data_IF_525820710917
#
_entry.id   IF_525820710917
#
_cell.length_a   1.000
_cell.length_b   1.000
_cell.length_c   1.000
_cell.angle_alpha   90.00
_cell.angle_beta   90.00
_cell.angle_gamma   90.00
#
_symmetry.space_group_name_H-M   'P 1'
#
loop_
_entity.id
_entity.type
_entity.pdbx_description
1 polymer ?
#
# COMPACT_ATOMS: atom_id res chain seq x y z
N UNK A 1 -8.57 17.82 -2.24
CA UNK A 1 -9.47 16.71 -1.79
C UNK A 1 -10.19 16.20 -2.92
N UNK A 2 -9.98 14.44 -3.11
CA UNK A 2 -10.82 13.88 -4.00
C UNK A 2 -12.01 13.68 -3.45
N UNK A 3 -13.55 13.58 -3.94
CA UNK A 3 -14.57 13.27 -3.04
C UNK A 3 -15.57 13.32 -4.22
N UNK A 4 -16.24 12.26 -4.43
CA UNK A 4 -17.67 11.76 -4.67
C UNK A 4 -19.00 11.72 -4.37
N UNK A 5 -19.15 10.62 -4.46
CA UNK A 5 -20.18 10.55 -3.64
C UNK A 5 -19.70 9.99 -1.66
N UNK A 6 -18.93 9.63 -1.46
CA UNK A 6 -18.49 9.50 -0.15
C UNK A 6 -16.92 9.87 -0.70
N UNK A 7 -16.00 9.91 0.39
CA UNK A 7 -14.46 9.56 0.44
C UNK A 7 -14.28 8.21 -0.24
N UNK A 8 -12.96 8.16 -0.90
CA UNK A 8 -12.53 6.72 -1.22
C UNK A 8 -12.28 5.73 -0.23
N UNK A 9 -12.78 4.70 -0.15
CA UNK A 9 -11.96 3.63 0.88
C UNK A 9 -11.34 2.46 0.15
N UNK A 10 -10.13 2.94 -0.31
CA UNK A 10 -9.35 2.10 -1.23
C UNK A 10 -8.61 1.17 -0.67
N UNK A 11 -8.53 0.70 1.01
CA UNK A 11 -8.13 -0.66 1.70
C UNK A 11 -8.87 -1.57 1.28
N UNK A 12 -10.31 -1.29 1.05
CA UNK A 12 -11.63 -2.57 0.76
C UNK A 12 -11.55 -2.90 -0.61
N UNK A 13 -10.51 -2.82 -1.64
CA UNK A 13 -10.42 -3.48 -2.63
C UNK A 13 -10.28 -4.70 -3.14
N UNK A 14 -11.36 -5.53 -3.83
CA UNK A 14 -10.49 -6.86 -3.56
C UNK A 14 -9.78 -7.37 -4.31
N UNK A 15 -8.84 -7.97 -4.07
CA UNK A 15 -7.51 -8.51 -4.73
C UNK A 15 -7.68 -9.51 -4.92
N UNK A 16 -6.66 -10.84 -5.61
CA UNK A 16 -6.40 -11.70 -6.01
C UNK A 16 -5.34 -12.52 -4.66
N UNK A 17 -6.12 -13.37 -3.68
CA UNK A 17 -5.30 -14.05 -3.25
C UNK A 17 -3.85 -14.87 -4.05
N UNK A 18 -3.20 -14.82 -3.08
CA UNK A 18 -1.70 -15.71 -3.00
C UNK A 18 -2.01 -16.79 -3.67
N UNK A 19 -1.53 -17.83 -4.64
CA UNK A 19 -1.80 -19.32 -4.40
C UNK A 19 -0.99 -19.88 -3.52
N UNK A 20 -0.13 -19.63 -2.98
CA UNK A 20 0.48 -19.81 -1.10
C UNK A 20 -0.14 -19.57 -0.25
N UNK A 21 -0.84 -18.38 -0.18
CA UNK A 21 -1.65 -18.19 0.94
C UNK A 21 -3.04 -18.72 1.34
N UNK A 22 -2.91 -19.42 2.37
CA UNK A 22 -4.03 -20.21 3.19
C UNK A 22 -4.61 -19.05 4.38
N UNK A 23 -4.03 -17.99 4.58
CA UNK A 23 -5.07 -16.76 5.71
C UNK A 23 -6.16 -16.47 5.51
N UNK A 24 -7.21 -16.45 6.29
CA UNK A 24 -8.36 -15.68 5.36
C UNK A 24 -8.55 -14.57 5.30
N UNK A 25 -8.15 -14.03 5.77
CA UNK A 25 -8.41 -12.54 5.96
C UNK A 25 -8.87 -11.89 7.18
N UNK A 26 -8.59 -10.76 7.30
CA UNK A 26 -8.68 -10.11 8.65
C UNK A 26 -9.82 -8.99 8.72
N UNK A 27 -10.26 -8.65 7.70
CA UNK A 27 -11.62 -7.23 7.18
C UNK A 27 -12.87 -8.20 7.85
N UNK A 28 -13.64 -7.92 8.62
CA UNK A 28 -14.96 -8.14 9.63
C UNK A 28 -15.58 -8.21 8.08
N UNK A 29 -15.45 -7.55 7.31
CA UNK A 29 -16.83 -7.36 5.71
C UNK A 29 -16.73 -8.08 4.68
N UNK A 30 -15.10 -7.85 4.47
CA UNK A 30 -14.90 -8.76 2.88
C UNK A 30 -13.67 -9.99 3.29
N UNK A 31 -13.41 -10.15 4.40
CA UNK A 31 -11.95 -11.06 4.76
C UNK A 31 -10.87 -11.10 3.81
N UNK A 32 -10.93 -11.16 3.12
CA UNK A 32 -9.57 -11.33 2.12
C UNK A 32 -9.79 -10.04 1.41
N UNK A 33 -10.38 -8.59 1.33
CA UNK A 33 -9.75 -7.61 0.64
C UNK A 33 -8.31 -6.89 0.69
N UNK A 34 -7.76 -5.88 0.07
CA UNK A 34 -6.81 -5.60 0.48
C UNK A 34 -5.71 -5.33 1.72
N UNK A 35 -6.95 -4.18 2.36
CA UNK A 35 -6.91 -4.25 4.35
C UNK A 35 -6.87 -5.57 4.98
N UNK A 36 -7.50 -6.66 4.62
CA UNK A 36 -7.84 -7.88 5.25
C UNK A 36 -6.73 -9.02 4.88
N UNK A 37 -5.98 -8.80 3.59
CA UNK A 37 -4.78 -9.50 3.53
C UNK A 37 -3.32 -8.90 3.79
N UNK A 38 -3.67 -7.26 4.40
CA UNK A 38 -2.11 -6.79 3.91
C UNK A 38 -1.81 -5.90 5.01
N UNK A 39 -3.26 -5.49 6.22
CA UNK A 39 -2.86 -4.61 7.58
C UNK A 39 -1.83 -5.67 8.40
N UNK A 40 -1.28 -4.06 8.97
CA UNK A 40 -0.59 -4.92 10.15
C UNK A 40 -1.29 -5.62 11.26
N UNK A 41 -2.45 -5.94 11.75
CA UNK A 41 -3.09 -6.98 12.40
C UNK A 41 -3.35 -8.49 11.39
N UNK A 42 -3.36 -8.12 10.24
CA UNK A 42 -3.51 -9.01 9.26
C UNK A 42 -2.07 -10.10 9.09
N UNK A 43 -1.14 -9.22 9.16
CA UNK A 43 0.47 -9.91 8.93
C UNK A 43 0.40 -10.61 10.31
N UNK A 44 -0.14 -10.24 11.79
CA UNK A 44 0.06 -10.49 13.15
C UNK A 44 -0.49 -12.21 13.03
N UNK A 45 -2.18 -12.17 12.74
CA UNK A 45 -2.84 -12.89 12.70
C UNK A 45 -2.10 -14.07 11.64
N UNK A 46 -1.56 -13.45 10.66
CA UNK A 46 -1.15 -14.55 9.61
C UNK A 46 -0.08 -15.65 10.05
N UNK A 47 0.91 -14.80 10.62
CA UNK A 47 2.29 -15.23 11.18
C UNK A 47 2.80 -15.41 12.77
N UNK A 48 1.78 -15.39 13.95
CA UNK A 48 1.65 -15.50 15.29
C UNK A 48 2.35 -14.11 15.89
N UNK A 49 3.27 -12.99 14.98
CA UNK A 49 4.02 -12.17 15.63
C UNK A 49 3.75 -10.52 14.81
N UNK A 50 3.87 -9.87 15.80
CA UNK A 50 3.81 -8.50 14.89
C UNK A 50 5.00 -8.32 13.64
N UNK A 51 4.80 -7.27 12.67
CA UNK A 51 5.61 -7.68 11.87
C UNK A 51 6.71 -6.48 11.81
N UNK A 52 7.08 -5.84 12.86
CA UNK A 52 8.37 -5.27 13.53
C UNK A 52 9.37 -6.38 13.74
N UNK A 53 8.09 -7.73 14.32
CA UNK A 53 9.34 -8.92 15.35
C UNK A 53 9.50 -9.64 14.11
N UNK A 54 8.98 -9.86 12.93
CA UNK A 54 9.83 -10.83 11.81
C UNK A 54 11.33 -10.04 11.21
N UNK A 55 11.90 -10.97 11.15
CA UNK A 55 13.34 -10.77 10.13
C UNK A 55 12.75 -10.07 8.91
N UNK A 56 14.10 -9.69 8.67
CA UNK A 56 13.48 -8.60 7.27
C UNK A 56 13.97 -9.47 6.10
N UNK A 57 14.25 -10.68 6.24
CA UNK A 57 14.14 -11.66 5.00
C UNK A 57 13.28 -13.04 5.22
N UNK A 58 12.15 -12.74 5.73
CA UNK A 58 11.36 -13.53 6.69
C UNK A 58 10.15 -13.52 4.93
N UNK A 59 9.93 -14.55 4.78
CA UNK A 59 8.39 -14.79 3.68
C UNK A 59 7.24 -13.84 3.64
N UNK A 60 7.20 -12.81 4.63
CA UNK A 60 6.29 -12.31 4.92
C UNK A 60 6.39 -10.69 4.27
N UNK A 61 7.09 -10.43 3.81
CA UNK A 61 7.57 -9.56 2.89
C UNK A 61 7.28 -9.27 1.66
N UNK A 62 7.33 -10.93 1.20
CA UNK A 62 6.87 -11.25 -0.20
C UNK A 62 5.85 -11.16 -0.57
N UNK A 63 5.05 -11.65 0.62
CA UNK A 63 3.03 -11.87 0.45
C UNK A 63 2.89 -10.51 0.46
N UNK A 64 3.42 -9.48 1.13
CA UNK A 64 3.02 -8.53 1.53
C UNK A 64 3.36 -7.72 0.55
N UNK A 65 4.34 -7.45 -0.43
CA UNK A 65 4.77 -6.56 -1.33
C UNK A 65 4.02 -7.77 -2.56
N UNK A 66 3.27 -8.35 -2.67
CA UNK A 66 2.31 -9.18 -3.78
C UNK A 66 1.07 -8.91 -3.24
N UNK A 67 0.44 -8.65 -2.07
CA UNK A 67 -1.07 -8.21 -1.89
C UNK A 67 -0.63 -6.40 -2.47
N UNK A 68 0.01 -5.51 -1.66
CA UNK A 68 0.20 -4.03 -1.57
C UNK A 68 0.39 -3.56 -3.06
N UNK A 69 1.49 -4.14 -3.92
CA UNK A 69 1.48 -4.19 -5.72
C UNK A 69 0.07 -4.10 -6.32
N UNK A 70 -0.32 -5.55 -5.58
CA UNK A 70 -1.89 -5.21 -6.72
C UNK A 70 -2.91 -4.41 -6.38
N UNK A 71 -3.15 -3.74 -5.31
CA UNK A 71 -3.69 -2.46 -4.92
C UNK A 71 -3.19 -1.42 -5.57
N UNK A 72 -1.78 -0.72 -5.60
CA UNK A 72 -1.05 -0.45 -6.11
C UNK A 72 -1.70 0.08 -7.89
N UNK A 73 -1.21 -1.37 -8.46
CA UNK A 73 -1.86 -1.47 -9.65
C UNK A 73 -3.08 -0.97 -10.13
N UNK A 74 -4.13 -1.31 -9.20
CA UNK A 74 -5.17 -1.07 -9.18
C UNK A 74 -5.66 0.87 -9.28
N UNK A 75 -4.64 1.22 -8.65
CA UNK A 75 -4.92 2.66 -8.48
C UNK A 75 -3.92 3.25 -9.69
N UNK A 76 -3.02 2.91 -10.21
CA UNK A 76 -2.47 3.18 -11.00
C UNK A 76 -3.03 3.15 -12.23
N UNK A 77 -3.83 2.43 -12.52
CA UNK A 77 -4.60 1.47 -14.10
C UNK A 77 -5.78 2.67 -13.83
N UNK A 78 -6.36 3.09 -12.37
CA UNK A 78 -7.95 4.01 -12.66
C UNK A 78 -7.32 5.31 -12.20
N UNK A 79 -6.59 5.65 -11.62
CA UNK A 79 -6.51 7.26 -11.30
C UNK A 79 -5.41 8.06 -11.65
N UNK A 80 -4.21 6.98 -12.28
CA UNK A 80 -3.35 7.55 -13.04
C UNK A 80 -1.96 8.39 -11.74
N UNK A 81 -2.15 8.24 -10.77
CA UNK A 81 -1.47 9.27 -10.39
C UNK A 81 -0.09 9.70 -10.13
N UNK A 82 0.82 11.21 -10.41
CA UNK A 82 1.79 11.39 -10.55
C UNK A 82 2.32 11.01 -9.15
N UNK A 83 2.37 10.46 -7.77
CA UNK A 83 2.84 10.39 -6.60
C UNK A 83 2.35 9.18 -5.98
N UNK A 84 2.60 8.44 -5.36
CA UNK A 84 2.00 7.34 -4.77
C UNK A 84 3.01 7.62 -3.30
N UNK A 85 2.41 7.68 -2.36
CA UNK A 85 3.01 7.88 -0.68
C UNK A 85 2.31 7.25 0.22
N UNK A 86 3.14 5.96 0.28
CA UNK A 86 2.97 4.96 1.48
C UNK A 86 3.73 5.03 2.91
N UNK A 87 2.15 4.98 3.83
CA UNK A 87 2.82 5.33 4.97
C UNK A 87 2.25 4.05 6.35
N UNK A 88 2.00 4.34 7.24
CA UNK A 88 1.68 3.44 8.03
C UNK A 88 2.76 2.63 8.48
N UNK A 89 2.57 2.24 9.82
CA UNK A 89 3.25 1.23 10.65
C UNK A 89 4.29 -0.06 9.83
N UNK A 90 3.44 -0.43 9.27
CA UNK A 90 3.61 -1.71 8.13
C UNK A 90 5.27 -1.39 7.09
N UNK A 91 4.62 0.16 6.28
CA UNK A 91 5.62 0.78 5.39
C UNK A 91 7.07 1.09 6.37
N UNK A 92 6.86 0.74 7.31
CA UNK A 92 8.21 1.25 8.41
C UNK A 92 9.26 0.09 7.56
N UNK A 93 8.88 -0.76 7.41
CA UNK A 93 9.71 -1.83 7.23
C UNK A 93 10.18 -1.37 5.50
N UNK A 94 11.74 -1.09 5.77
CA UNK A 94 11.96 -0.28 4.44
C UNK A 94 12.37 -1.79 3.06
N UNK A 95 12.85 -2.55 3.47
CA UNK A 95 12.65 -4.07 2.45
C UNK A 95 11.48 -3.96 1.57
N UNK A 96 10.51 -3.46 2.25
CA UNK A 96 8.99 -4.11 1.54
C UNK A 96 9.35 -2.90 0.28
N UNK A 97 9.44 -1.78 -0.29
CA UNK A 97 9.89 -0.89 -0.90
C UNK A 97 10.25 -1.31 -2.32
N UNK A 98 11.69 -1.61 -2.13
CA UNK A 98 12.13 -2.65 -3.41
C UNK A 98 10.95 -3.81 -3.71
N UNK A 99 10.76 -4.67 -3.18
CA UNK A 99 9.94 -5.87 -2.90
C UNK A 99 8.22 -5.15 -4.24
N UNK A 100 7.89 -4.11 -3.63
CA UNK A 100 6.40 -3.64 -3.77
C UNK A 100 6.60 -2.90 -5.39
N UNK A 101 8.03 -2.16 -5.60
CA UNK A 101 8.06 -2.29 -6.59
C UNK A 101 8.36 -2.47 -8.00
N UNK A 102 9.35 -3.75 -7.52
CA UNK A 102 9.15 -4.96 -8.48
C UNK A 102 7.92 -5.80 -8.77
N UNK A 103 7.11 -5.88 -7.71
CA UNK A 103 5.96 -6.71 -8.12
C UNK A 103 5.18 -5.59 -9.01
N UNK A 104 5.01 -4.36 -8.38
CA UNK A 104 4.28 -3.91 -9.38
C UNK A 104 4.53 -3.54 -11.03
N UNK A 105 5.98 -3.62 -11.32
CA UNK A 105 6.40 -3.62 -12.59
C UNK A 105 6.01 -5.02 -13.39
N UNK A 106 6.24 -6.34 -12.52
CA UNK A 106 5.87 -7.13 -13.14
C UNK A 106 5.01 -7.69 -13.58
N UNK A 107 3.58 -7.53 -12.58
CA UNK A 107 2.06 -6.83 -12.64
C UNK A 107 1.30 -6.04 -14.02
N UNK A 108 2.18 -4.93 -14.08
CA UNK A 108 1.79 -4.17 -15.31
C UNK A 108 2.48 -4.45 -16.60
N UNK A 109 3.32 -5.38 -16.62
CA UNK A 109 3.62 -6.41 -17.76
C UNK A 109 4.04 -5.52 -19.15
N UNK A 110 4.54 -4.24 -18.94
CA UNK A 110 5.32 -3.10 -19.69
C UNK A 110 3.91 -2.64 -20.70
N UNK A 111 2.54 -2.73 -19.67
CA UNK A 111 1.40 -2.25 -20.48
C UNK A 111 1.44 -0.21 -20.63
N UNK A 112 1.96 0.07 -19.35
CA UNK A 112 1.95 1.45 -18.78
C UNK A 112 3.80 1.63 -19.09
N UNK A 113 4.21 2.47 -20.02
CA UNK A 113 5.58 2.83 -20.56
C UNK A 113 5.37 4.32 -19.97
N UNK A 114 5.76 5.41 -18.80
CA UNK A 114 5.44 5.96 -18.11
C UNK A 114 7.26 5.86 -17.60
N UNK A 115 8.08 7.36 -17.99
CA UNK A 115 9.27 7.58 -16.80
C UNK A 115 9.34 7.14 -15.25
N UNK A 116 8.26 7.56 -15.06
CA UNK A 116 7.50 7.25 -13.40
C UNK A 116 7.57 5.69 -12.94
N UNK A 117 6.88 4.71 -14.16
CA UNK A 117 7.06 3.50 -13.84
C UNK A 117 8.78 2.97 -14.52
N UNK A 118 8.77 3.32 -15.90
CA UNK A 118 10.30 2.63 -16.41
C UNK A 118 11.66 2.85 -15.97
N UNK A 119 11.83 4.36 -15.33
CA UNK A 119 13.11 4.68 -14.89
C UNK A 119 13.47 5.24 -13.48
N UNK A 120 12.18 5.36 -13.17
CA UNK A 120 12.38 6.50 -11.89
C UNK A 120 10.91 6.11 -10.74
N UNK A 121 11.06 4.66 -10.82
CA UNK A 121 9.67 3.95 -9.94
C UNK A 121 10.32 4.43 -8.29
N UNK A 122 11.44 4.76 -7.85
CA UNK A 122 11.94 4.74 -6.73
C UNK A 122 11.86 6.44 -5.97
N UNK A 123 11.44 6.84 -6.97
CA UNK A 123 10.77 8.47 -6.69
C UNK A 123 9.15 8.61 -7.43
N UNK A 124 8.77 7.51 -7.65
CA UNK A 124 7.29 7.58 -7.88
C UNK A 124 6.63 6.82 -6.61
N UNK A 125 7.03 5.88 -5.93
CA UNK A 125 6.41 5.18 -4.99
C UNK A 125 6.97 5.70 -3.76
N UNK A 126 7.22 5.80 -2.62
CA UNK A 126 7.72 6.88 -1.82
C UNK A 126 7.41 7.04 -0.48
N UNK A 127 8.47 6.39 0.80
CA UNK A 127 7.87 7.42 2.11
C UNK A 127 7.53 8.45 2.13
N UNK A 128 5.98 8.76 3.44
CA UNK A 128 6.16 10.32 3.49
C UNK A 128 7.35 10.96 4.36
N UNK A 129 7.83 11.98 3.57
CA UNK A 129 8.81 13.07 4.09
C UNK A 129 8.57 13.81 5.58
N UNK A 130 7.06 13.68 5.58
CA UNK A 130 6.71 13.88 7.17
C UNK A 130 6.70 13.27 8.09
N UNK A 131 6.58 12.00 7.58
CA UNK A 131 6.64 10.52 8.48
C UNK A 131 5.31 10.51 8.69
N UNK A 132 5.53 10.12 10.19
CA UNK A 132 4.06 10.17 11.29
C UNK A 132 3.83 10.85 11.08
N UNK A 133 4.31 12.50 11.11
CA UNK A 133 3.22 13.67 11.22
C UNK A 133 2.79 14.52 9.68
N UNK A 134 2.81 13.30 9.00
CA UNK A 134 1.46 13.63 7.61
C UNK A 134 0.42 14.15 7.64
N UNK A 135 -0.02 13.26 8.37
CA UNK A 135 -1.68 13.68 9.20
C UNK A 135 -1.96 14.38 9.82
N UNK A 136 -1.63 14.99 10.58
CA UNK A 136 -1.35 15.63 11.82
C UNK A 136 -1.32 17.10 11.13
N UNK A 137 -0.10 17.10 10.14
CA UNK A 137 0.26 18.61 9.16
C UNK A 137 -0.95 18.75 8.27
N UNK A 138 -1.35 17.92 7.86
CA UNK A 138 -2.93 17.56 7.34
C UNK A 138 -3.59 18.43 7.95
N UNK A 139 -4.22 18.16 9.12
CA UNK A 139 -5.50 18.67 10.12
C UNK A 139 -5.19 20.14 10.25
N UNK A 140 -3.85 20.38 10.26
CA UNK A 140 -3.14 21.97 10.55
C UNK A 140 -3.41 22.93 8.73
N UNK A 141 -3.08 21.98 7.72
CA UNK A 141 -3.12 22.57 6.36
C UNK A 141 -4.90 22.89 6.14
N UNK A 142 -5.58 21.56 6.21
CA UNK A 142 -7.22 21.84 6.04
C UNK A 142 -7.28 23.23 6.96
N UNK A 143 -7.04 23.81 8.40
CA UNK A 143 -7.40 24.69 9.17
C UNK A 143 -6.92 25.77 8.62
N UNK A 144 -5.60 25.85 8.01
CA UNK A 144 -5.15 27.24 7.38
C UNK A 144 -6.02 27.47 6.13
N UNK A 145 -6.53 26.50 5.24
CA UNK A 145 -7.25 26.51 3.69
C UNK A 145 -8.57 27.63 4.10
N UNK A 146 -9.36 27.11 5.03
CA UNK A 146 -10.51 27.30 5.71
C UNK A 146 -10.71 28.32 6.17
N UNK A 147 -9.52 29.69 6.51
CA UNK A 147 -9.77 30.55 7.31
C UNK A 147 -9.31 31.90 6.79
N UNK A 148 -10.04 32.03 5.16
CA UNK A 148 -10.06 32.80 4.38
C UNK A 148 -11.29 33.18 3.58
#
# INVERSE_FOLDING_TARGET
LVHGMLHPEMGHIIIKRHPKDNYEGKCPFHKDCLEGMAAGPAIEARWGKKGYELPSDHEAWDLEAYYIAQGLVNFILTLSPEKIILGGGVMKQEQLFPKIRKEIVELLKGYIQTTEILENIDNYIVYPELGDNAGLLGAVALTLENNY
#
